data_IF_935202644340
#
_entry.id   IF_935202644340
#
_cell.length_a   1.000
_cell.length_b   1.000
_cell.length_c   1.000
_cell.angle_alpha   90.00
_cell.angle_beta   90.00
_cell.angle_gamma   90.00
#
_symmetry.space_group_name_H-M   'P 1'
#
loop_
_entity.id
_entity.type
_entity.pdbx_description
1 polymer ?
#
# COMPACT_ATOMS: atom_id res chain seq x y z
N UNK A 1 -30.39 8.66 20.14
CA UNK A 1 -30.57 10.24 20.98
C UNK A 1 -30.22 10.93 19.73
N UNK A 2 -30.88 12.24 19.89
CA UNK A 2 -30.97 13.33 18.79
C UNK A 2 -29.73 13.91 18.56
N UNK A 3 -29.39 14.40 16.80
CA UNK A 3 -27.54 14.25 16.84
C UNK A 3 -27.82 15.55 17.56
N UNK A 4 -26.57 16.22 17.96
CA UNK A 4 -25.88 16.94 18.49
C UNK A 4 -25.11 17.81 17.43
N UNK A 5 -25.71 19.18 16.79
CA UNK A 5 -24.84 19.93 15.67
C UNK A 5 -23.82 20.61 16.72
N UNK A 6 -22.66 20.99 15.85
CA UNK A 6 -21.69 21.41 16.57
C UNK A 6 -21.22 22.98 15.79
N UNK A 7 -21.49 23.98 16.06
CA UNK A 7 -20.89 25.07 15.26
C UNK A 7 -18.95 25.02 14.90
N UNK A 8 -18.49 25.79 14.11
CA UNK A 8 -17.18 25.54 13.64
C UNK A 8 -16.53 26.50 14.65
N UNK A 9 -17.15 27.27 15.19
CA UNK A 9 -16.77 27.98 16.38
C UNK A 9 -16.55 27.75 17.66
N UNK A 10 -17.27 27.04 17.85
CA UNK A 10 -17.35 26.26 19.07
C UNK A 10 -16.03 24.78 18.89
N UNK A 11 -16.00 24.50 17.69
CA UNK A 11 -14.96 23.33 17.51
C UNK A 11 -13.78 24.05 17.86
N UNK A 12 -13.51 25.32 17.24
CA UNK A 12 -12.61 26.32 17.35
C UNK A 12 -11.58 26.19 18.82
N UNK A 13 -12.75 26.28 19.69
CA UNK A 13 -12.35 26.61 20.99
C UNK A 13 -11.73 25.69 21.62
N UNK A 14 -11.28 24.55 21.08
CA UNK A 14 -10.93 22.91 21.65
C UNK A 14 -9.59 22.89 20.82
N UNK A 15 -8.47 23.96 21.08
CA UNK A 15 -7.46 23.86 20.16
C UNK A 15 -5.78 23.00 21.05
N UNK A 16 -6.42 22.93 22.28
CA UNK A 16 -5.61 22.21 23.27
C UNK A 16 -4.93 21.40 23.27
N UNK A 17 -3.73 21.06 23.82
CA UNK A 17 -3.96 19.40 24.31
C UNK A 17 -4.53 18.67 25.34
N UNK A 18 -4.84 19.26 26.55
CA UNK A 18 -5.79 18.82 27.43
C UNK A 18 -7.31 18.80 27.08
N UNK A 19 -7.80 19.71 25.74
CA UNK A 19 -8.96 19.83 25.26
C UNK A 19 -8.80 20.15 23.50
N UNK A 20 -8.67 18.91 23.26
CA UNK A 20 -8.63 18.58 21.82
C UNK A 20 -9.72 18.12 21.53
N UNK A 21 -10.87 18.82 20.45
CA UNK A 21 -11.70 18.27 19.43
C UNK A 21 -10.60 18.29 17.83
N UNK A 22 -11.28 17.07 17.10
CA UNK A 22 -10.79 17.12 15.92
C UNK A 22 -12.34 16.71 14.69
N UNK A 23 -12.73 17.34 13.55
CA UNK A 23 -13.76 17.04 12.32
C UNK A 23 -13.09 15.76 11.93
N UNK A 24 -13.99 14.37 11.29
CA UNK A 24 -13.65 13.44 10.45
C UNK A 24 -14.53 12.89 9.97
N UNK A 25 -14.58 13.17 9.04
CA UNK A 25 -15.88 12.92 7.98
C UNK A 25 -17.02 13.48 8.26
N UNK A 26 -17.26 14.76 8.93
CA UNK A 26 -18.30 15.55 9.56
C UNK A 26 -18.57 15.34 11.11
N UNK A 27 -17.64 14.40 11.30
CA UNK A 27 -18.33 13.59 12.94
C UNK A 27 -17.04 14.97 13.53
N UNK A 28 -16.93 14.94 15.06
CA UNK A 28 -16.94 15.79 16.03
C UNK A 28 -16.41 14.75 16.98
N UNK A 29 -15.28 14.68 17.34
CA UNK A 29 -14.44 13.98 18.12
C UNK A 29 -13.68 14.47 19.19
N UNK A 30 -14.07 14.32 20.82
CA UNK A 30 -13.00 14.66 21.49
C UNK A 30 -11.70 13.49 21.45
N UNK A 31 -10.65 13.86 21.20
CA UNK A 31 -9.40 13.07 21.16
C UNK A 31 -8.40 13.38 22.37
N UNK A 32 -9.16 14.51 23.06
CA UNK A 32 -7.68 14.65 24.58
C UNK A 32 -7.20 14.14 25.27
N UNK A 33 -8.04 12.73 25.52
CA UNK A 33 -7.46 11.52 25.90
C UNK A 33 -6.72 10.46 25.61
N UNK A 34 -6.71 10.39 23.57
CA UNK A 34 -6.60 9.96 22.91
C UNK A 34 -4.99 10.57 22.28
N UNK A 35 -4.89 11.53 22.20
CA UNK A 35 -4.09 12.52 21.67
C UNK A 35 -2.72 12.40 22.28
N UNK A 36 -1.76 12.20 23.12
CA UNK A 36 -0.86 11.81 23.96
C UNK A 36 -0.20 10.20 23.74
N UNK A 37 -1.30 9.33 23.35
CA UNK A 37 -1.06 7.89 22.88
C UNK A 37 -0.75 7.69 21.19
N UNK A 38 -1.35 8.81 20.53
CA UNK A 38 -1.38 8.47 19.69
C UNK A 38 -0.01 7.82 18.64
N UNK A 39 -0.09 6.98 17.95
CA UNK A 39 0.63 6.54 17.14
C UNK A 39 1.79 7.23 16.67
N UNK A 40 1.08 8.29 15.66
CA UNK A 40 1.79 8.96 14.70
C UNK A 40 2.12 10.31 15.40
N UNK A 41 2.51 10.30 17.01
CA UNK A 41 2.60 11.54 17.78
C UNK A 41 2.05 12.10 17.78
N UNK A 42 1.90 13.22 19.31
CA UNK A 42 1.09 14.29 19.86
C UNK A 42 0.68 15.66 18.44
N UNK A 43 2.24 15.87 18.14
CA UNK A 43 1.97 17.36 17.11
C UNK A 43 0.97 17.01 16.33
N UNK A 44 1.18 15.83 15.50
CA UNK A 44 0.46 16.00 14.02
C UNK A 44 -1.42 16.40 14.65
N UNK A 45 -1.49 15.72 15.75
CA UNK A 45 -3.09 15.71 16.40
C UNK A 45 -3.35 17.39 16.72
N UNK A 46 -2.39 17.98 17.43
CA UNK A 46 -2.40 19.18 17.48
C UNK A 46 -2.27 20.42 16.55
N UNK A 47 -1.95 19.77 15.52
CA UNK A 47 -1.92 20.96 14.12
C UNK A 47 -3.42 20.88 13.67
N UNK A 48 -4.75 19.63 13.64
CA UNK A 48 -5.81 20.10 13.51
C UNK A 48 -6.23 20.09 14.55
N UNK A 49 -5.79 20.19 15.94
CA UNK A 49 -6.94 20.71 16.75
C UNK A 49 -8.06 21.79 17.01
N UNK A 50 -9.27 21.50 17.27
CA UNK A 50 -10.01 22.26 17.18
C UNK A 50 -10.82 22.65 15.31
N UNK A 51 -10.37 21.54 14.64
CA UNK A 51 -10.48 22.21 13.01
C UNK A 51 -10.30 20.78 12.52
N UNK A 52 -11.29 20.84 10.96
CA UNK A 52 -11.55 19.74 10.26
C UNK A 52 -9.58 19.47 9.97
N UNK A 53 -9.81 17.61 10.44
CA UNK A 53 -8.78 17.02 9.79
C UNK A 53 -9.13 15.98 8.76
N UNK A 54 -10.25 15.83 8.57
CA UNK A 54 -10.86 14.61 7.60
C UNK A 54 -9.66 14.48 6.05
N UNK A 55 -9.67 15.31 5.73
CA UNK A 55 -8.34 15.21 4.44
C UNK A 55 -6.45 14.29 4.97
N UNK A 56 -6.38 15.12 6.41
CA UNK A 56 -5.19 14.90 6.36
C UNK A 56 -5.41 12.92 7.40
N UNK A 57 -6.42 13.11 8.10
CA UNK A 57 -7.13 11.66 8.50
C UNK A 57 -7.26 10.41 7.52
N UNK A 58 -7.88 11.05 6.35
CA UNK A 58 -8.17 10.33 5.07
C UNK A 58 -7.18 9.92 4.22
N UNK A 59 -6.13 10.56 3.98
CA UNK A 59 -4.34 10.14 3.89
C UNK A 59 -3.66 9.07 4.46
N UNK A 60 -3.97 8.71 5.61
CA UNK A 60 -3.42 7.83 6.23
C UNK A 60 -4.32 7.08 7.09
N UNK A 61 -5.69 6.95 7.88
CA UNK A 61 -6.23 6.02 7.96
C UNK A 61 -7.29 5.30 7.12
N UNK A 62 -8.28 4.68 7.37
CA UNK A 62 -9.47 4.00 6.87
C UNK A 62 -11.06 5.07 7.43
N UNK A 63 -11.44 5.46 6.92
CA UNK A 63 -12.70 6.04 7.47
C UNK A 63 -13.19 5.76 8.63
N UNK A 64 -13.26 4.26 9.10
CA UNK A 64 -13.82 3.65 9.64
C UNK A 64 -13.00 3.38 11.48
N UNK A 65 -12.04 3.62 10.92
CA UNK A 65 -10.87 3.24 12.29
C UNK A 65 -10.97 4.14 13.54
N UNK A 66 -11.43 5.80 12.91
CA UNK A 66 -11.85 6.25 14.40
C UNK A 66 -12.89 6.05 15.39
N UNK A 67 -13.72 5.36 14.69
CA UNK A 67 -15.35 5.04 15.36
C UNK A 67 -14.75 3.55 16.07
N UNK A 68 -13.63 2.46 15.62
CA UNK A 68 -13.29 1.67 16.46
C UNK A 68 -12.41 1.68 17.43
N UNK A 69 -11.11 2.99 17.46
CA UNK A 69 -9.97 3.22 17.82
C UNK A 69 -11.28 4.05 19.60
N UNK A 70 -11.47 5.26 18.98
CA UNK A 70 -12.02 5.69 20.07
C UNK A 70 -13.73 5.42 20.35
N UNK A 71 -13.94 5.19 21.98
CA UNK A 71 -15.13 4.90 22.71
C UNK A 71 -16.67 5.83 22.15
N UNK A 72 -17.59 5.15 21.77
CA UNK A 72 -18.47 6.18 21.35
C UNK A 72 -18.94 7.49 22.59
N UNK A 73 -18.52 7.61 23.58
CA UNK A 73 -18.24 8.52 24.33
C UNK A 73 -17.90 10.04 23.88
N UNK A 74 -16.99 9.51 23.21
CA UNK A 74 -15.89 10.58 22.83
C UNK A 74 -16.72 11.35 21.32
N UNK A 75 -17.55 10.64 20.76
CA UNK A 75 -17.99 11.35 19.56
C UNK A 75 -18.99 12.38 19.96
N UNK A 76 -18.95 13.65 20.13
CA UNK A 76 -19.38 14.45 20.48
C UNK A 76 -20.67 15.03 19.75
N UNK A 77 -20.29 14.78 18.62
CA UNK A 77 -21.62 15.79 16.98
C UNK A 77 -21.34 15.25 15.93
N UNK A 78 -22.02 16.42 15.17
CA UNK A 78 -21.94 16.21 13.87
C UNK A 78 -21.36 17.78 13.69
N UNK A 79 -20.76 17.97 12.78
CA UNK A 79 -20.37 19.30 12.00
C UNK A 79 -21.66 20.20 11.68
N UNK A 80 -21.96 21.62 12.07
CA UNK A 80 -22.75 21.97 11.48
C UNK A 80 -22.57 22.94 10.28
N UNK A 81 -22.35 22.38 9.31
CA UNK A 81 -21.96 22.95 7.57
C UNK A 81 -22.00 23.91 7.32
N UNK A 82 -23.02 24.77 7.99
CA UNK A 82 -23.85 26.49 7.65
C UNK A 82 -23.12 27.55 8.83
N UNK A 83 -22.39 26.86 9.82
CA UNK A 83 -21.40 27.61 10.77
C UNK A 83 -20.12 28.04 9.72
N UNK A 84 -19.81 27.34 9.03
CA UNK A 84 -18.01 27.38 8.28
C UNK A 84 -17.97 28.62 7.81
N UNK A 85 -16.93 29.24 8.35
CA UNK A 85 -16.95 30.63 7.67
C UNK A 85 -15.53 30.67 7.21
N UNK A 86 -14.69 31.80 6.36
CA UNK A 86 -13.57 31.93 5.83
C UNK A 86 -12.46 31.80 6.94
N UNK A 87 -12.13 32.00 7.99
CA UNK A 87 -11.43 31.59 9.12
C UNK A 87 -11.38 30.80 9.35
N UNK A 88 -12.11 29.99 9.71
CA UNK A 88 -11.95 28.32 10.08
C UNK A 88 -12.07 27.52 8.75
N UNK A 89 -11.81 27.99 7.40
CA UNK A 89 -11.62 27.15 6.58
C UNK A 89 -10.25 27.53 5.70
N UNK A 90 -9.66 28.78 6.09
CA UNK A 90 -8.36 29.05 5.67
C UNK A 90 -7.05 28.39 6.01
N UNK A 91 -7.55 28.10 7.71
CA UNK A 91 -5.76 28.33 8.45
C UNK A 91 -5.40 26.66 8.62
N UNK A 92 -6.14 25.25 8.43
CA UNK A 92 -5.07 24.18 8.04
C UNK A 92 -5.24 23.93 6.25
N UNK A 93 -5.20 24.64 5.57
CA UNK A 93 -4.95 23.75 4.13
C UNK A 93 -3.62 23.69 3.90
N UNK A 94 -3.33 22.51 4.33
CA UNK A 94 -1.70 21.57 3.55
C UNK A 94 -1.51 22.67 2.43
N UNK A 95 0.43 23.02 2.25
CA UNK A 95 0.46 24.05 1.51
C UNK A 95 0.04 23.22 0.13
N UNK A 96 -0.51 23.68 -0.40
CA UNK A 96 -0.92 23.67 -1.96
C UNK A 96 0.38 23.18 -2.63
N UNK A 97 0.81 21.75 -2.92
CA UNK A 97 1.52 21.75 -3.68
C UNK A 97 1.35 22.26 -5.05
N UNK A 98 2.54 23.16 -5.37
CA UNK A 98 2.56 22.95 -6.97
C UNK A 98 1.94 22.02 -7.88
N UNK A 99 0.87 22.71 -8.25
CA UNK A 99 0.25 22.23 -9.18
C UNK A 99 0.98 22.15 -10.35
N UNK A 100 1.59 20.50 -10.87
CA UNK A 100 2.26 19.96 -11.56
C UNK A 100 0.74 19.84 -12.25
N UNK A 101 0.81 20.39 -13.45
CA UNK A 101 -0.02 20.00 -14.38
C UNK A 101 -0.55 18.88 -15.10
N UNK A 102 -1.19 17.90 -14.10
CA UNK A 102 -0.61 16.47 -14.85
C UNK A 102 -1.57 16.20 -16.29
N UNK A 103 -0.77 16.14 -17.35
CA UNK A 103 -1.28 16.37 -18.53
C UNK A 103 -2.39 15.44 -18.94
N UNK A 104 -3.57 15.82 -19.70
CA UNK A 104 -4.66 14.63 -19.81
C UNK A 104 -3.93 13.15 -20.45
N UNK A 105 -4.33 12.27 -19.70
CA UNK A 105 -4.06 11.11 -20.03
C UNK A 105 -4.06 10.66 -21.73
N UNK A 106 -4.45 11.06 -22.25
CA UNK A 106 -4.35 10.90 -23.46
C UNK A 106 -3.09 11.10 -23.74
N UNK A 107 -1.94 11.93 -23.96
CA UNK A 107 -0.68 12.34 -24.18
C UNK A 107 0.18 11.28 -23.24
N UNK A 108 -0.32 10.62 -22.86
CA UNK A 108 0.69 9.74 -22.16
C UNK A 108 1.15 8.11 -22.88
N UNK A 109 2.04 8.27 -23.65
CA UNK A 109 2.80 7.75 -24.45
C UNK A 109 3.33 6.19 -23.96
N UNK A 110 3.98 6.37 -22.74
CA UNK A 110 4.71 5.23 -21.86
C UNK A 110 4.68 5.48 -20.34
N UNK A 111 5.19 4.15 -20.35
CA UNK A 111 5.47 3.87 -18.73
C UNK A 111 6.19 5.29 -17.87
N UNK A 112 7.57 5.73 -19.44
CA UNK A 112 7.95 6.40 -18.59
C UNK A 112 8.05 7.47 -18.45
N UNK A 113 6.70 8.47 -18.96
CA UNK A 113 5.83 9.13 -18.84
C UNK A 113 5.68 9.53 -17.57
N UNK A 114 4.33 7.90 -17.26
CA UNK A 114 4.27 8.40 -15.94
C UNK A 114 5.16 8.40 -14.70
N UNK A 115 6.35 7.91 -15.10
CA UNK A 115 7.30 7.87 -13.64
C UNK A 115 8.05 9.35 -13.96
N UNK A 116 8.17 10.13 -14.64
CA UNK A 116 8.42 11.77 -15.04
C UNK A 116 7.67 12.55 -14.54
N UNK A 117 5.78 12.54 -14.88
CA UNK A 117 5.18 13.20 -13.81
C UNK A 117 4.86 12.88 -12.06
N UNK A 118 5.26 11.68 -12.04
CA UNK A 118 5.04 11.13 -10.60
C UNK A 118 6.06 11.81 -10.13
N UNK A 119 7.55 11.92 -10.51
CA UNK A 119 8.48 12.59 -9.82
C UNK A 119 8.13 13.87 -9.30
N UNK A 120 7.36 14.73 -10.17
CA UNK A 120 7.16 16.14 -10.14
C UNK A 120 5.59 15.94 -8.79
N UNK A 121 5.00 15.18 -9.56
CA UNK A 121 3.89 15.15 -8.84
C UNK A 121 3.86 14.87 -7.27
N UNK A 122 4.25 13.93 -7.12
CA UNK A 122 4.49 12.97 -5.57
C UNK A 122 4.90 13.56 -4.77
N UNK A 123 5.06 13.37 -3.05
CA UNK A 123 5.72 13.71 -1.89
C UNK A 123 7.08 13.41 -1.86
N UNK A 124 8.41 14.30 -1.69
CA UNK A 124 9.55 14.07 -1.39
C UNK A 124 9.95 12.57 -0.86
N UNK A 125 9.00 12.45 0.16
CA UNK A 125 8.85 10.89 0.54
C UNK A 125 8.21 9.70 -0.46
N UNK A 126 6.97 10.04 -0.98
CA UNK A 126 6.92 8.72 -1.55
C UNK A 126 7.10 8.67 -2.81
N UNK A 127 8.07 9.56 -3.48
CA UNK A 127 8.98 9.50 -4.85
C UNK A 127 10.15 8.61 -3.96
N UNK A 128 11.15 9.35 -2.86
CA UNK A 128 12.10 8.53 -2.51
C UNK A 128 11.82 6.90 -2.23
N UNK A 129 10.41 6.79 -1.66
CA UNK A 129 10.09 5.51 -1.29
C UNK A 129 10.09 4.85 -2.63
N UNK A 130 9.17 5.29 -3.56
CA UNK A 130 8.93 3.96 -4.80
C UNK A 130 10.54 4.17 -5.65
N UNK A 131 10.96 5.00 -5.92
CA UNK A 131 11.34 5.67 -6.91
C UNK A 131 13.09 4.71 -6.66
N UNK A 132 13.17 4.68 -5.04
CA UNK A 132 14.22 3.96 -4.63
C UNK A 132 14.90 2.60 -4.25
N UNK A 133 16.01 1.67 -4.83
CA UNK A 133 16.28 0.57 -4.90
C UNK A 133 17.41 0.25 -3.28
N UNK A 134 17.99 -0.81 -3.20
CA UNK A 134 18.95 -1.14 -2.30
C UNK A 134 20.22 -0.27 -2.49
N UNK A 135 21.09 0.38 -1.97
CA UNK A 135 22.65 1.19 -2.23
C UNK A 135 22.65 1.86 -3.48
N UNK A 136 23.29 1.43 -4.18
CA UNK A 136 23.94 2.35 -5.54
C UNK A 136 22.98 2.01 -6.22
N UNK A 137 21.96 1.51 -6.59
CA UNK A 137 21.21 1.44 -7.61
C UNK A 137 21.50 0.31 -8.86
N UNK A 138 22.20 -0.39 -8.51
CA UNK A 138 23.07 -1.37 -9.66
C UNK A 138 22.07 -2.40 -10.08
N UNK A 139 21.71 -2.61 -9.44
CA UNK A 139 20.70 -3.55 -9.89
C UNK A 139 19.19 -3.28 -10.31
N UNK A 140 18.59 -2.35 -10.20
CA UNK A 140 17.85 -1.91 -10.85
C UNK A 140 17.83 -1.26 -12.05
N UNK A 141 19.01 -0.57 -11.91
CA UNK A 141 19.64 -0.48 -13.34
C UNK A 141 19.81 -1.34 -14.57
N UNK A 142 20.50 -2.48 -14.26
CA UNK A 142 20.75 -3.40 -14.61
C UNK A 142 20.11 -4.56 -15.28
N UNK A 143 18.47 -4.47 -14.03
CA UNK A 143 17.37 -5.16 -14.27
C UNK A 143 16.64 -4.42 -15.89
N UNK A 144 16.75 -3.27 -16.12
CA UNK A 144 15.82 -2.41 -17.45
C UNK A 144 17.32 -2.59 -18.35
N UNK A 145 18.68 -2.59 -18.54
CA UNK A 145 19.64 -2.79 -19.45
C UNK A 145 19.53 -3.85 -19.65
N UNK A 146 19.23 -4.69 -18.93
CA UNK A 146 19.32 -6.24 -19.23
C UNK A 146 18.53 -6.46 -20.76
N UNK A 147 16.99 -5.79 -20.85
CA UNK A 147 16.36 -6.41 -21.96
C UNK A 147 17.12 -5.48 -23.40
N UNK A 148 17.61 -4.76 -22.83
CA UNK A 148 18.34 -3.99 -24.47
C UNK A 148 19.75 -5.24 -24.87
N UNK A 149 19.85 -5.95 -24.80
CA UNK A 149 20.90 -6.83 -24.92
C UNK A 149 19.78 -8.34 -25.56
N UNK A 150 18.90 -7.82 -25.78
CA UNK A 150 17.71 -8.91 -26.33
C UNK A 150 17.44 -8.49 -27.85
N UNK A 151 17.77 -9.22 -28.94
CA UNK A 151 17.32 -8.87 -29.90
C UNK A 151 15.80 -9.36 -30.64
N UNK A 152 14.69 -8.95 -31.15
CA UNK A 152 13.67 -10.01 -31.02
C UNK A 152 14.22 -10.80 -33.34
N UNK A 153 13.96 -11.55 -33.49
CA UNK A 153 13.94 -11.99 -34.54
C UNK A 153 12.50 -11.99 -35.40
N UNK A 154 12.03 -10.73 -35.53
CA UNK A 154 10.88 -10.98 -36.21
C UNK A 154 10.54 -11.90 -37.39
N UNK A 155 9.43 -12.46 -37.75
CA UNK A 155 9.04 -13.51 -38.89
C UNK A 155 7.85 -12.66 -39.84
N UNK A 156 8.57 -12.60 -41.18
CA UNK A 156 8.11 -11.64 -42.48
C UNK A 156 6.69 -12.75 -43.11
N UNK A 157 5.82 -12.12 -43.42
CA UNK A 157 4.54 -12.60 -43.90
C UNK A 157 4.07 -13.65 -43.98
N UNK A 158 4.07 -13.53 -42.91
CA UNK A 158 2.77 -14.08 -41.67
C UNK A 158 1.49 -13.16 -41.45
N UNK A 159 0.10 -14.31 -41.20
CA UNK A 159 -1.05 -13.29 -41.12
C UNK A 159 -0.94 -13.02 -39.41
N UNK A 160 -1.15 -11.89 -39.39
CA UNK A 160 -1.49 -11.05 -37.99
C UNK A 160 -2.54 -10.21 -38.03
N UNK A 161 -3.71 -10.57 -38.67
CA UNK A 161 -4.80 -10.01 -39.10
C UNK A 161 -5.24 -10.00 -37.96
N UNK A 162 -5.28 -10.99 -37.10
CA UNK A 162 -6.21 -11.33 -35.72
C UNK A 162 -4.50 -11.52 -34.95
N UNK A 163 -4.97 -11.31 -33.80
CA UNK A 163 -3.50 -11.53 -32.28
C UNK A 163 -4.50 -11.91 -31.50
N UNK A 164 -4.07 -12.21 -30.62
CA UNK A 164 -4.45 -12.89 -28.82
C UNK A 164 -2.94 -12.77 -27.87
N UNK A 165 -3.10 -11.78 -26.57
CA UNK A 165 -2.36 -11.47 -25.91
C UNK A 165 -2.81 -12.25 -24.87
N UNK A 166 -3.78 -13.33 -24.97
CA UNK A 166 -4.52 -13.92 -23.64
C UNK A 166 -3.68 -14.98 -23.03
N UNK A 167 -4.02 -14.90 -21.45
CA UNK A 167 -3.07 -16.39 -21.34
C UNK A 167 -3.98 -16.69 -20.16
N UNK A 168 -3.49 -17.65 -19.53
CA UNK A 168 -3.86 -18.45 -18.36
C UNK A 168 -2.61 -18.95 -18.16
N UNK A 169 -2.43 -18.61 -16.97
CA UNK A 169 -1.24 -18.27 -15.66
C UNK A 169 -2.07 -19.11 -14.37
N UNK A 170 -1.69 -19.64 -13.54
CA UNK A 170 -1.59 -20.25 -12.42
C UNK A 170 -3.27 -20.18 -12.23
N UNK A 171 -3.97 -20.80 -13.15
CA UNK A 171 -5.24 -21.56 -13.32
C UNK A 171 -6.09 -20.02 -13.45
N UNK A 172 -5.50 -18.53 -13.37
CA UNK A 172 -6.63 -17.75 -13.92
C UNK A 172 -6.42 -17.12 -15.89
N UNK A 173 -6.92 -16.53 -16.23
CA UNK A 173 -6.78 -16.36 -17.50
C UNK A 173 -6.99 -15.00 -17.30
N UNK A 174 -6.28 -14.39 -18.07
CA UNK A 174 -6.06 -12.72 -18.22
C UNK A 174 -5.57 -12.53 -19.76
N UNK A 175 -6.10 -11.67 -20.32
CA UNK A 175 -6.38 -10.23 -21.41
C UNK A 175 -5.13 -10.28 -22.06
N UNK A 176 -3.97 -10.33 -21.03
CA UNK A 176 -2.42 -9.69 -21.33
C UNK A 176 -1.55 -10.77 -20.08
N UNK A 177 -0.50 -10.72 -20.80
CA UNK A 177 0.67 -11.73 -19.94
C UNK A 177 1.32 -10.76 -18.59
N UNK A 178 0.43 -9.52 -18.45
CA UNK A 178 1.46 -8.87 -17.19
C UNK A 178 0.39 -9.27 -15.99
N UNK A 179 0.74 -8.99 -14.91
CA UNK A 179 0.94 -9.03 -13.57
C UNK A 179 0.85 -7.57 -12.96
N UNK A 180 0.16 -6.74 -12.42
CA UNK A 180 0.37 -5.93 -11.33
C UNK A 180 1.27 -6.29 -9.96
N UNK A 181 2.27 -6.53 -10.37
CA UNK A 181 3.10 -6.88 -9.05
C UNK A 181 2.98 -6.29 -7.65
N UNK A 182 3.28 -7.27 -6.62
CA UNK A 182 2.79 -6.34 -5.47
C UNK A 182 3.79 -5.13 -4.49
N UNK A 183 3.05 -4.24 -4.32
CA UNK A 183 3.79 -3.28 -4.16
C UNK A 183 2.94 -2.73 -3.06
N UNK A 184 4.07 -1.92 -1.72
CA UNK A 184 3.73 -1.70 -0.81
C UNK A 184 2.61 -0.29 -1.30
N UNK A 185 1.94 -0.08 0.29
CA UNK A 185 1.53 1.52 0.04
C UNK A 185 1.34 2.45 -0.89
N UNK A 186 0.07 2.07 -1.48
CA UNK A 186 -0.36 2.82 -2.32
C UNK A 186 -0.72 3.96 -2.36
N UNK A 187 -1.49 4.36 -1.15
CA UNK A 187 -1.88 5.55 -0.84
C UNK A 187 -0.69 6.55 -0.73
N UNK A 188 0.49 6.19 -0.63
CA UNK A 188 1.28 7.13 -0.60
C UNK A 188 1.55 8.14 -2.21
N UNK A 189 0.98 7.40 -2.90
CA UNK A 189 1.37 7.91 -4.35
C UNK A 189 -0.15 8.74 -4.59
N UNK A 190 -1.50 7.76 -4.30
CA UNK A 190 -2.50 7.97 -4.55
C UNK A 190 -3.92 7.76 -3.35
N UNK A 191 -4.64 8.52 -3.32
CA UNK A 191 -5.44 8.11 -2.37
C UNK A 191 -6.71 7.23 -2.36
N UNK A 192 -6.42 6.43 -3.91
CA UNK A 192 -7.46 5.24 -4.02
C UNK A 192 -6.52 4.16 -4.05
N UNK A 193 -5.09 4.39 -3.83
CA UNK A 193 -4.50 2.94 -3.30
C UNK A 193 -4.56 1.83 -4.38
N UNK A 194 -4.36 1.20 -3.22
CA UNK A 194 -4.75 -0.35 -3.58
C UNK A 194 -6.24 -0.76 -4.65
N UNK A 195 -7.19 -0.16 -3.73
CA UNK A 195 -8.42 -0.33 -4.37
C UNK A 195 -8.28 0.09 -6.20
N UNK A 196 -8.05 1.52 -6.40
CA UNK A 196 -7.35 1.72 -7.80
C UNK A 196 -7.16 0.78 -8.34
N UNK A 197 -5.55 0.15 -8.02
CA UNK A 197 -5.20 -0.93 -9.01
C UNK A 197 -6.11 -2.12 -9.42
N UNK A 198 -6.68 -2.62 -7.86
CA UNK A 198 -7.88 -3.57 -8.28
C UNK A 198 -9.03 -3.47 -9.70
N UNK A 199 -9.18 -2.03 -9.25
CA UNK A 199 -10.36 -1.95 -10.17
C UNK A 199 -9.68 -1.61 -11.95
N UNK A 200 -8.39 -1.07 -11.55
CA UNK A 200 -7.97 -1.07 -13.38
C UNK A 200 -7.42 -2.26 -13.54
N UNK A 201 -7.40 -3.44 -12.80
CA UNK A 201 -6.85 -4.69 -13.40
C UNK A 201 -8.02 -5.52 -13.62
N UNK A 202 -8.96 -5.88 -13.00
CA UNK A 202 -10.42 -5.82 -13.30
C UNK A 202 -11.00 -5.41 -14.58
N UNK A 203 -10.57 -4.42 -14.73
CA UNK A 203 -11.26 -3.58 -16.02
C UNK A 203 -10.68 -3.82 -17.30
N UNK A 204 -9.17 -4.17 -17.20
CA UNK A 204 -8.19 -4.59 -18.16
C UNK A 204 -8.39 -6.06 -18.34
N UNK A 205 -8.82 -7.05 -17.03
CA UNK A 205 -8.85 -8.34 -17.01
C UNK A 205 -6.83 -8.50 -17.23
N UNK A 206 -6.42 -7.83 -16.59
CA UNK A 206 -4.94 -8.12 -15.97
C UNK A 206 -4.43 -8.37 -14.50
N UNK A 207 -3.97 -9.64 -14.26
CA UNK A 207 -3.45 -9.76 -13.04
C UNK A 207 -3.08 -8.89 -12.26
N UNK A 208 -3.49 -9.08 -10.89
CA UNK A 208 -3.22 -8.52 -9.77
C UNK A 208 -3.01 -9.12 -8.56
N UNK A 209 -1.84 -9.10 -8.01
CA UNK A 209 -1.41 -9.58 -6.77
C UNK A 209 -0.98 -8.86 -5.22
N UNK A 210 -1.81 -8.98 -4.63
CA UNK A 210 -1.83 -7.58 -3.88
C UNK A 210 -1.07 -8.00 -2.86
N UNK A 211 -0.47 -6.90 -2.32
CA UNK A 211 0.60 -7.29 -1.08
C UNK A 211 0.19 -7.12 0.29
N UNK A 212 1.01 -8.18 1.22
CA UNK A 212 0.18 -8.11 2.92
C UNK A 212 1.08 -6.76 3.25
N UNK A 213 1.95 -5.73 2.65
CA UNK A 213 1.92 -4.09 2.81
C UNK A 213 0.70 -3.46 2.35
N UNK A 214 -0.14 -3.66 1.65
CA UNK A 214 -0.85 -2.96 1.37
C UNK A 214 -1.39 -2.14 2.32
N UNK A 215 -1.91 -0.94 1.81
CA UNK A 215 -2.65 0.26 2.63
C UNK A 215 -4.01 0.48 3.20
N UNK A 216 -4.62 -0.63 2.07
CA UNK A 216 -6.05 -1.23 2.68
C UNK A 216 -6.14 -2.50 3.03
N UNK A 217 -6.92 -3.00 4.23
CA UNK A 217 -6.65 -4.14 3.72
C UNK A 217 -7.35 -5.13 2.83
N UNK A 218 -7.03 -6.51 2.62
CA UNK A 218 -7.25 -7.37 1.55
C UNK A 218 -8.98 -7.22 1.38
N UNK A 219 -9.98 -7.61 1.97
CA UNK A 219 -11.16 -7.42 1.99
C UNK A 219 -11.84 -6.42 1.50
N UNK A 220 -11.13 -5.06 1.87
CA UNK A 220 -11.98 -4.34 1.37
C UNK A 220 -11.41 -3.57 -0.28
N UNK A 221 -9.91 -3.80 -0.97
CA UNK A 221 -9.72 -3.91 -1.97
C UNK A 221 -10.32 -5.06 -2.89
N UNK A 222 -11.07 -6.29 -2.21
CA UNK A 222 -11.53 -7.51 -3.09
C UNK A 222 -13.00 -6.37 -3.34
N UNK A 223 -13.50 -6.40 -2.53
CA UNK A 223 -14.80 -5.62 -2.31
C UNK A 223 -14.90 -4.40 -3.63
N UNK A 224 -13.85 -3.74 -3.77
CA UNK A 224 -14.21 -2.37 -4.04
C UNK A 224 -13.57 -2.88 -6.46
N UNK A 225 -14.25 -4.15 -6.30
CA UNK A 225 -14.63 -4.83 -7.90
C UNK A 225 -15.41 -5.52 -8.31
N UNK A 226 -16.49 -4.63 -8.95
CA UNK A 226 -18.10 -5.30 -9.23
C UNK A 226 -18.15 -6.21 -10.00
N UNK A 227 -16.55 -6.31 -10.35
CA UNK A 227 -16.61 -8.42 -11.01
C UNK A 227 -16.04 -9.29 -10.88
N UNK A 228 -16.08 -10.70 -11.12
CA UNK A 228 -15.35 -11.85 -10.44
C UNK A 228 -13.96 -11.43 -11.32
N UNK A 229 -12.96 -11.57 -10.79
CA UNK A 229 -11.64 -10.52 -10.91
C UNK A 229 -10.81 -12.20 -9.93
N UNK A 230 -9.90 -12.64 -10.66
CA UNK A 230 -8.64 -13.66 -9.85
C UNK A 230 -7.70 -12.86 -9.29
N UNK A 231 -7.44 -12.50 -7.87
CA UNK A 231 -6.70 -12.01 -7.32
C UNK A 231 -5.60 -13.24 -6.67
N UNK A 232 -4.17 -12.59 -6.58
CA UNK A 232 -3.11 -12.79 -6.19
C UNK A 232 -2.91 -12.15 -5.02
N UNK A 233 -2.06 -13.02 -3.87
CA UNK A 233 -1.34 -12.53 -2.79
C UNK A 233 -0.51 -12.82 -2.41
N UNK A 234 0.20 -11.73 -2.17
CA UNK A 234 1.59 -11.95 -1.56
C UNK A 234 1.86 -11.84 -0.48
N UNK A 235 2.26 -12.95 0.29
CA UNK A 235 3.10 -13.15 2.01
C UNK A 235 4.51 -12.83 2.05
N UNK A 236 4.89 -12.16 3.00
CA UNK A 236 6.07 -11.96 3.55
C UNK A 236 5.58 -13.13 5.25
N UNK A 237 6.47 -14.31 5.24
CA UNK A 237 6.31 -14.57 6.54
C UNK A 237 6.46 -14.21 7.82
N UNK A 238 5.83 -13.79 9.03
CA UNK A 238 6.13 -13.23 9.93
C UNK A 238 6.62 -13.97 10.80
N UNK A 239 7.34 -13.87 11.96
CA UNK A 239 8.30 -14.24 12.76
C UNK A 239 7.50 -15.09 13.79
N UNK A 240 6.00 -14.07 14.38
CA UNK A 240 5.11 -14.77 14.95
C UNK A 240 4.33 -15.93 13.72
N UNK A 241 4.22 -16.99 13.99
CA UNK A 241 3.81 -17.76 12.52
C UNK A 241 1.96 -17.68 13.08
N UNK A 242 1.49 -17.61 14.27
CA UNK A 242 0.16 -17.72 14.21
C UNK A 242 -0.28 -16.52 13.15
N UNK A 243 0.35 -15.23 13.56
CA UNK A 243 -0.17 -14.18 12.61
C UNK A 243 0.19 -14.28 11.27
N UNK A 244 0.95 -15.53 10.73
CA UNK A 244 0.47 -15.98 9.42
C UNK A 244 -0.05 -16.59 9.09
N UNK A 245 -0.61 -17.63 10.14
CA UNK A 245 -1.60 -18.59 10.24
C UNK A 245 -3.23 -17.84 9.61
N UNK A 246 -3.40 -16.32 10.64
CA UNK A 246 -4.34 -16.29 10.84
C UNK A 246 -4.69 -15.24 9.15
N UNK A 247 -3.78 -14.90 8.44
CA UNK A 247 -3.73 -14.12 7.41
C UNK A 247 -4.11 -14.77 6.29
N UNK A 248 -3.25 -16.19 6.45
CA UNK A 248 -3.35 -17.55 5.37
C UNK A 248 -5.14 -17.90 5.24
N UNK A 249 -5.59 -17.97 6.09
CA UNK A 249 -7.46 -18.55 6.78
C UNK A 249 -7.87 -17.20 6.41
N UNK A 250 -7.63 -15.78 6.46
CA UNK A 250 -8.84 -14.78 6.09
C UNK A 250 -8.56 -14.62 4.46
N UNK A 251 -7.44 -14.94 4.13
CA UNK A 251 -7.06 -14.51 2.10
C UNK A 251 -7.82 -15.90 1.62
N UNK A 252 -8.02 -17.01 2.27
CA UNK A 252 -8.67 -17.93 1.71
C UNK A 252 -10.11 -17.62 1.56
N UNK A 253 -10.28 -17.26 2.45
CA UNK A 253 -12.16 -16.79 2.99
C UNK A 253 -12.55 -16.18 1.66
N UNK A 254 -11.46 -15.23 1.46
CA UNK A 254 -11.40 -14.21 0.34
C UNK A 254 -11.80 -14.87 -1.26
N UNK A 255 -11.54 -15.94 -1.31
CA UNK A 255 -11.41 -16.62 -2.24
C UNK A 255 -10.30 -17.15 -2.88
N UNK A 256 -9.03 -15.91 -2.62
CA UNK A 256 -7.84 -16.17 -3.26
C UNK A 256 -7.50 -17.73 -3.23
N UNK A 257 -6.87 -18.02 -4.32
CA UNK A 257 -6.29 -19.47 -4.38
C UNK A 257 -4.67 -19.75 -5.14
N UNK A 258 -3.89 -18.49 -5.60
CA UNK A 258 -2.88 -18.51 -5.24
C UNK A 258 -1.71 -17.21 -4.48
N UNK A 259 -0.97 -17.85 -3.73
CA UNK A 259 -0.33 -17.22 -2.81
C UNK A 259 1.26 -17.00 -3.33
N UNK A 260 1.93 -16.02 -3.61
CA UNK A 260 3.03 -15.68 -3.52
C UNK A 260 4.10 -15.49 -2.78
N UNK A 261 5.06 -16.01 -1.98
CA UNK A 261 6.21 -16.09 -0.32
C UNK A 261 6.97 -15.19 -1.44
N UNK A 262 7.26 -14.19 -0.55
CA UNK A 262 8.34 -13.58 -0.86
C UNK A 262 9.28 -13.80 -0.09
N UNK A 263 10.71 -14.68 -0.87
CA UNK A 263 11.71 -14.92 0.15
C UNK A 263 12.98 -14.21 -0.02
N UNK A 264 13.25 -13.31 -1.25
CA UNK A 264 14.51 -12.30 -0.89
C UNK A 264 14.89 -11.19 -0.28
N UNK A 265 13.75 -11.12 0.94
CA UNK A 265 13.55 -10.08 1.97
C UNK A 265 13.70 -10.90 3.38
N UNK A 266 15.08 -11.50 3.26
CA UNK A 266 14.82 -11.98 5.02
C UNK A 266 15.36 -10.85 6.34
N UNK A 267 15.96 -9.49 5.03
CA UNK A 267 16.41 -9.00 5.85
C UNK A 267 15.80 -7.06 5.10
N UNK A 268 15.75 -5.69 5.35
CA UNK A 268 15.20 -5.04 4.44
C UNK A 268 16.40 -4.59 4.01
N UNK A 269 16.57 -4.33 2.45
CA UNK A 269 17.46 -3.63 1.95
C UNK A 269 17.54 -2.08 2.26
N UNK A 270 18.32 -1.79 2.48
CA UNK A 270 18.86 -0.38 2.66
C UNK A 270 18.98 0.61 1.27
N UNK A 271 17.63 1.56 1.76
CA UNK A 271 16.99 2.61 0.66
C UNK A 271 17.58 3.76 0.74
N UNK A 272 18.67 4.28 0.74
CA UNK A 272 19.38 5.40 1.33
C UNK A 272 18.68 6.85 0.88
N UNK A 273 17.98 7.20 -0.38
CA UNK A 273 16.93 8.20 -0.39
C UNK A 273 15.96 7.97 0.65
N UNK A 274 15.24 6.53 0.68
CA UNK A 274 14.26 6.47 1.63
C UNK A 274 14.61 6.98 3.31
N UNK A 275 15.64 6.38 3.54
CA UNK A 275 16.32 6.78 4.68
C UNK A 275 16.83 8.33 5.08
N UNK A 276 17.02 9.30 3.85
CA UNK A 276 17.19 10.47 3.61
C UNK A 276 16.22 11.61 4.00
N UNK A 277 14.85 11.30 3.50
CA UNK A 277 13.68 12.13 3.10
C UNK A 277 13.34 11.60 4.88
N UNK A 278 12.97 12.69 5.83
CA UNK A 278 12.67 12.24 6.65
C UNK A 278 10.98 12.37 6.44
N UNK A 279 10.41 11.60 7.15
CA UNK A 279 8.59 10.99 7.19
C UNK A 279 8.61 12.00 8.46
N UNK A 280 7.41 12.74 8.42
CA UNK A 280 6.39 13.58 9.34
C UNK A 280 5.96 13.07 9.97
N UNK A 281 5.28 11.96 9.67
CA UNK A 281 3.84 11.34 10.34
C UNK A 281 4.07 9.47 9.91
N UNK A 282 3.14 9.06 11.09
CA UNK A 282 3.84 7.14 11.31
C UNK A 282 2.60 6.88 10.11
N UNK A 283 2.95 5.70 9.19
CA UNK A 283 2.11 5.09 7.97
C UNK A 283 1.83 3.34 8.93
N UNK A 284 0.56 3.70 8.59
CA UNK A 284 0.71 2.41 8.99
C UNK A 284 -0.41 0.97 7.82
N UNK A 285 0.48 -0.30 8.43
CA UNK A 285 0.17 -1.25 7.16
C UNK A 285 -0.74 -2.22 8.07
N UNK A 286 -2.12 -2.19 7.79
CA UNK A 286 -3.90 -2.89 8.60
C UNK A 286 -3.03 -4.21 8.83
N UNK A 287 -2.24 -4.69 7.51
CA UNK A 287 -2.56 -6.20 7.04
C UNK A 287 -1.32 -6.94 8.73
N UNK A 288 -0.42 -6.13 8.41
CA UNK A 288 0.95 -6.39 9.10
C UNK A 288 0.80 -6.25 10.74
N UNK A 289 -0.36 -5.24 10.93
CA UNK A 289 -0.31 -4.22 12.34
C UNK A 289 1.20 -3.39 12.28
N UNK A 290 1.85 -3.04 11.55
CA UNK A 290 3.05 -2.62 11.96
C UNK A 290 3.13 -1.06 11.15
N UNK A 291 3.64 -0.17 11.78
CA UNK A 291 3.78 1.08 11.55
C UNK A 291 4.99 1.62 11.11
N UNK A 292 5.26 2.27 10.25
CA UNK A 292 6.86 3.24 9.93
C UNK A 292 6.73 4.57 10.80
N UNK A 293 7.96 4.65 11.36
CA UNK A 293 8.42 5.33 12.20
C UNK A 293 9.69 6.43 11.71
N UNK A 294 9.96 7.31 12.38
CA UNK A 294 11.52 7.90 12.14
C UNK A 294 12.28 7.38 13.69
N UNK A 295 13.18 6.86 13.26
CA UNK A 295 14.40 6.48 14.43
C UNK A 295 15.58 6.99 14.09
N UNK A 296 16.60 6.74 15.12
CA UNK A 296 17.79 7.45 15.71
C UNK A 296 19.31 7.37 14.18
N UNK A 297 18.23 6.41 12.97
CA UNK A 297 19.53 5.84 11.83
C UNK A 297 18.35 6.38 10.70
N UNK A 298 17.42 7.29 10.80
CA UNK A 298 16.57 7.97 10.05
C UNK A 298 15.30 7.35 9.75
N UNK A 299 14.66 8.02 8.67
CA UNK A 299 12.74 7.29 7.99
C UNK A 299 12.69 6.68 7.54
N UNK A 300 13.76 5.43 6.82
CA UNK A 300 13.38 4.36 6.15
C UNK A 300 12.35 3.78 6.21
N UNK A 301 11.07 4.26 5.29
CA UNK A 301 9.71 2.87 5.91
C UNK A 301 10.08 1.57 5.36
N UNK A 302 10.68 0.71 4.93
CA UNK A 302 10.86 -0.41 4.75
C UNK A 302 11.79 -1.25 6.24
N UNK A 303 12.88 -0.88 6.24
CA UNK A 303 13.40 -0.92 7.45
C UNK A 303 12.64 -0.60 9.28
N UNK A 304 11.86 0.42 9.39
CA UNK A 304 11.20 0.33 10.18
C UNK A 304 10.04 -0.39 10.58
N UNK A 305 9.57 -0.82 9.22
CA UNK A 305 8.16 -1.79 8.81
C UNK A 305 8.62 -3.45 8.99
N UNK A 306 9.96 -3.45 8.76
CA UNK A 306 10.17 -4.75 8.26
C UNK A 306 10.86 -5.41 9.43
N UNK A 307 10.43 -5.09 10.61
CA UNK A 307 10.69 -5.57 11.34
C UNK A 307 9.86 -7.41 12.02
N UNK A 308 8.43 -7.15 11.34
CA UNK A 308 7.92 -8.50 11.52
C UNK A 308 8.52 -10.25 10.70
N UNK A 309 9.45 -9.18 9.31
CA UNK A 309 9.90 -10.22 8.45
C UNK A 309 10.51 -11.49 9.48
N UNK A 310 10.18 -12.61 9.00
CA UNK A 310 11.19 -14.13 9.68
C UNK A 310 12.57 -14.11 9.05
N UNK A 311 13.74 -13.87 9.56
CA UNK A 311 14.97 -14.08 8.91
C UNK A 311 15.60 -15.15 9.04
N UNK A 312 14.50 -16.38 9.77
CA UNK A 312 15.27 -17.72 9.85
C UNK A 312 14.01 -18.78 8.81
N UNK A 313 13.37 -17.78 7.67
CA UNK A 313 12.45 -19.07 7.14
C UNK A 313 13.16 -19.56 5.87
N UNK A 314 13.02 -20.57 5.82
CA UNK A 314 13.66 -21.88 5.06
C UNK A 314 13.44 -22.76 3.93
N UNK A 315 13.51 -23.62 3.71
CA UNK A 315 13.02 -24.63 2.74
C UNK A 315 12.40 -25.50 3.68
N UNK A 316 12.42 -25.76 4.59
CA UNK A 316 11.52 -26.68 5.21
C UNK A 316 10.28 -25.99 6.48
N UNK A 317 10.26 -24.79 6.19
CA UNK A 317 8.97 -23.98 6.22
C UNK A 317 7.96 -24.27 5.19
N UNK A 318 8.35 -25.06 3.70
CA UNK A 318 7.20 -25.55 2.92
C UNK A 318 6.05 -26.23 2.84
N UNK A 319 6.86 -27.09 4.36
CA UNK A 319 5.93 -27.92 4.85
C UNK A 319 4.67 -27.53 5.56
N UNK A 320 5.08 -26.54 6.36
CA UNK A 320 4.47 -25.79 7.20
C UNK A 320 3.14 -24.72 6.00
N UNK A 321 3.89 -24.31 5.61
CA UNK A 321 3.02 -23.31 4.44
C UNK A 321 1.96 -24.52 3.38
N UNK A 322 2.72 -25.12 3.14
CA UNK A 322 1.26 -26.35 2.29
C UNK A 322 0.45 -27.04 3.20
N UNK A 323 0.89 -26.91 4.76
CA UNK A 323 -0.46 -27.51 5.90
C UNK A 323 -1.54 -26.42 6.01
N UNK A 324 -0.78 -25.27 5.62
CA UNK A 324 -1.74 -23.76 5.94
C UNK A 324 -2.38 -22.92 4.38
N UNK A 325 -1.87 -23.81 3.65
CA UNK A 325 -2.22 -23.10 2.29
C UNK A 325 -2.31 -24.16 1.22
N UNK A 326 -3.94 -24.48 1.03
CA UNK A 326 -4.00 -26.02 0.01
C UNK A 326 -3.93 -25.09 -1.50
N UNK A 327 -3.68 -24.00 -1.69
CA UNK A 327 -3.73 -23.37 -3.32
C UNK A 327 -2.29 -23.71 -3.46
N UNK A 328 -2.55 -23.20 -4.74
CA UNK A 328 -0.89 -22.74 -5.76
C UNK A 328 -0.12 -21.88 -4.71
N UNK A 329 1.15 -22.23 -4.40
CA UNK A 329 2.46 -21.54 -3.71
C UNK A 329 2.99 -21.29 -5.08
N UNK A 330 3.58 -19.34 -4.98
CA UNK A 330 4.71 -18.86 -5.57
C UNK A 330 5.71 -18.75 -4.58
N UNK A 331 7.14 -19.41 -5.17
CA UNK A 331 8.10 -19.03 -4.68
C UNK A 331 8.67 -17.43 -5.20
N UNK A 332 8.54 -15.43 -4.98
CA UNK A 332 9.01 -14.72 -5.05
C UNK A 332 10.27 -14.12 -5.04
N UNK A 333 11.56 -13.92 -5.58
CA UNK A 333 12.34 -14.07 -5.01
C UNK A 333 13.82 -14.47 -5.62
N UNK A 334 13.66 -15.44 -6.24
CA UNK A 334 14.41 -16.75 -7.09
C UNK A 334 15.26 -15.79 -7.96
N UNK A 335 16.72 -15.62 -7.51
CA UNK A 335 18.09 -15.35 -8.19
C UNK A 335 19.27 -15.95 -8.59
N UNK A 336 18.85 -17.47 -8.37
CA UNK A 336 19.75 -18.58 -8.69
C UNK A 336 19.28 -19.60 -9.45
N UNK A 337 20.21 -20.48 -10.52
CA UNK A 337 18.96 -21.70 -11.00
C UNK A 337 19.30 -23.07 -10.02
N UNK A 338 20.48 -22.69 -8.78
CA UNK A 338 20.42 -23.88 -7.94
C UNK A 338 18.80 -23.41 -6.86
N UNK A 339 18.35 -22.67 -6.51
CA UNK A 339 17.37 -22.13 -6.14
C UNK A 339 15.94 -22.62 -6.85
N UNK A 340 15.91 -22.10 -7.93
CA UNK A 340 15.25 -22.78 -9.42
C UNK A 340 14.65 -24.07 -9.06
N UNK A 341 15.64 -25.04 -8.91
CA UNK A 341 15.70 -26.31 -8.90
C UNK A 341 15.20 -26.67 -7.88
N UNK A 342 15.47 -26.66 -6.68
CA UNK A 342 15.04 -26.47 -5.03
C UNK A 342 13.71 -26.45 -5.38
N UNK A 343 13.62 -25.17 -5.80
CA UNK A 343 11.79 -25.39 -6.09
C UNK A 343 11.10 -26.03 -6.90
N UNK A 344 11.86 -26.44 -7.88
CA UNK A 344 10.97 -27.68 -8.28
C UNK A 344 11.07 -29.01 -7.84
N UNK A 345 11.92 -29.60 -7.61
CA UNK A 345 12.12 -30.71 -6.12
C UNK A 345 10.73 -30.25 -5.47
N UNK A 346 10.72 -28.98 -4.51
CA UNK A 346 9.60 -29.11 -3.82
C UNK A 346 8.38 -29.06 -4.04
N UNK A 347 8.08 -29.23 -5.84
CA UNK A 347 6.99 -29.08 -6.34
C UNK A 347 6.13 -27.78 -6.07
N UNK A 348 6.71 -26.93 -6.26
CA UNK A 348 5.56 -25.14 -5.89
C UNK A 348 5.51 -25.21 -7.32
N UNK A 349 4.02 -24.33 -7.49
CA UNK A 349 3.50 -24.43 -8.72
C UNK A 349 3.98 -23.10 -9.65
N UNK A 350 5.22 -22.09 -8.81
CA UNK A 350 5.64 -20.97 -9.94
C UNK A 350 6.88 -20.68 -9.19
N UNK A 351 7.81 -19.90 -9.34
CA UNK A 351 8.56 -18.70 -9.38
C UNK A 351 9.11 -17.40 -9.65
N UNK A 352 9.37 -16.60 -9.35
CA UNK A 352 9.17 -15.39 -9.78
C UNK A 352 10.51 -15.06 -10.06
N UNK A 353 11.61 -14.40 -11.09
CA UNK A 353 12.85 -14.23 -11.06
C UNK A 353 12.74 -12.84 -10.56
N UNK A 354 14.00 -12.47 -9.54
CA UNK A 354 14.32 -11.39 -9.30
C UNK A 354 15.75 -10.42 -9.76
#
# INVERSE_FOLDING_TARGET
MAVRWISSQEIARHGTLEDCWLVVDNQVWDVSAFAPDHPGGVEIILRFAGRDATAAYNQIHSPDLIKKALPPTQLIGQLDLSTIDKTWSQEASLPSKSSSVRPPLSTILSSHDFEEIARDSLSKKAWAFYSSAATDLISVKNNQLFYQRIWMRPRLLRNVSTVSTQVTVLGATFALPVIAAPVALARLANLCGEKGIARAAARTRTGYCIPITASYPAEEIIASVDRDHPFFFQLYVNKNRASSEDILSRVWDLGIRTLFVTIDTPTPGKREADERVRTEESIAMPMTGTNASQDARGSGITRTTGSFLDGALSWNDLTWLRKHWQGRLVLKGVQSVEDALLAMDAQVEGIVLR
#
